data_IF_439687639057
#
_entry.id   IF_439687639057
#
_cell.length_a   1.000
_cell.length_b   1.000
_cell.length_c   1.000
_cell.angle_alpha   90.00
_cell.angle_beta   90.00
_cell.angle_gamma   90.00
#
_symmetry.space_group_name_H-M   'P 1'
#
loop_
_entity.id
_entity.type
_entity.pdbx_description
1 polymer ?
#
# COMPACT_ATOMS: atom_id res chain seq x y z
N UNK A 1 -24.57 -21.41 -19.34
CA UNK A 1 -23.92 -22.25 -18.67
C UNK A 1 -23.08 -21.53 -17.67
N UNK A 2 -22.44 -22.08 -16.72
CA UNK A 2 -21.26 -21.23 -15.55
C UNK A 2 -20.06 -21.99 -16.32
N UNK A 3 -19.12 -20.68 -16.20
CA UNK A 3 -17.72 -20.34 -16.12
C UNK A 3 -16.94 -20.52 -14.86
N UNK A 4 -16.35 -21.42 -14.30
CA UNK A 4 -15.68 -21.83 -13.14
C UNK A 4 -14.19 -21.53 -12.99
N UNK A 5 -13.63 -20.27 -12.23
CA UNK A 5 -12.39 -20.16 -12.96
C UNK A 5 -12.20 -20.69 -10.83
N UNK A 6 -10.96 -21.48 -10.57
CA UNK A 6 -9.95 -21.52 -9.86
C UNK A 6 -9.04 -21.54 -9.73
N UNK A 7 -8.57 -20.61 -7.87
CA UNK A 7 -7.25 -20.51 -8.08
C UNK A 7 -6.37 -21.33 -6.73
N UNK A 8 -5.54 -21.89 -7.07
CA UNK A 8 -5.33 -22.91 -5.79
C UNK A 8 -3.51 -22.15 -5.38
N UNK A 9 -3.87 -21.50 -3.99
CA UNK A 9 -2.58 -20.87 -3.42
C UNK A 9 -1.91 -22.01 -2.78
N UNK A 10 -0.87 -21.88 -2.73
CA UNK A 10 -0.15 -22.85 -1.65
C UNK A 10 0.86 -22.21 -0.62
N UNK A 11 0.82 -21.22 -0.51
CA UNK A 11 1.10 -20.11 0.36
C UNK A 11 0.68 -20.23 1.64
N UNK A 12 1.37 -19.97 2.92
CA UNK A 12 1.06 -19.80 4.32
C UNK A 12 0.80 -18.26 4.53
N UNK A 13 1.31 -17.44 3.91
CA UNK A 13 1.56 -16.06 4.04
C UNK A 13 0.11 -15.38 4.58
N UNK A 14 -0.52 -14.81 3.90
CA UNK A 14 -1.64 -14.49 3.70
C UNK A 14 -3.00 -14.98 3.55
N UNK A 15 -4.31 -15.02 4.20
CA UNK A 15 -5.85 -15.27 3.57
C UNK A 15 -6.27 -14.63 2.68
N UNK A 16 -6.68 -14.79 1.39
CA UNK A 16 -7.44 -14.16 0.70
C UNK A 16 -8.56 -14.76 0.38
N UNK A 17 -9.39 -13.89 0.71
CA UNK A 17 -10.76 -13.75 0.41
C UNK A 17 -10.98 -14.12 -1.20
N UNK A 18 -12.24 -14.67 -1.90
CA UNK A 18 -12.56 -14.71 -3.21
C UNK A 18 -13.59 -13.92 -3.29
N UNK A 19 -14.31 -13.12 -2.44
CA UNK A 19 -15.24 -11.94 -2.38
C UNK A 19 -14.80 -10.58 -3.66
N UNK A 20 -15.26 -10.42 -4.12
CA UNK A 20 -15.34 -9.19 -5.01
C UNK A 20 -13.42 -9.02 -5.53
N UNK A 21 -12.54 -10.07 -5.28
CA UNK A 21 -11.48 -10.65 -6.00
C UNK A 21 -10.90 -9.84 -6.96
N UNK A 22 -10.14 -8.87 -6.91
CA UNK A 22 -10.32 -8.15 -8.11
C UNK A 22 -8.85 -9.36 -9.47
N UNK A 23 -7.83 -10.04 -8.53
CA UNK A 23 -7.06 -10.95 -9.39
C UNK A 23 -8.41 -11.81 -10.04
N UNK A 24 -9.06 -12.49 -9.43
CA UNK A 24 -10.09 -13.71 -9.83
C UNK A 24 -10.93 -13.10 -10.73
N UNK A 25 -11.58 -11.99 -10.92
CA UNK A 25 -12.47 -11.26 -11.69
C UNK A 25 -11.33 -10.97 -12.85
N UNK A 26 -10.38 -10.64 -12.72
CA UNK A 26 -9.37 -10.53 -13.92
C UNK A 26 -9.09 -11.79 -15.00
N UNK A 27 -9.23 -12.33 -13.71
CA UNK A 27 -8.97 -13.83 -14.42
C UNK A 27 -10.38 -14.41 -15.53
N UNK A 28 -11.76 -14.30 -14.54
CA UNK A 28 -12.63 -15.04 -15.19
C UNK A 28 -13.03 -13.85 -16.39
N UNK A 29 -12.64 -12.26 -16.85
CA UNK A 29 -12.85 -11.85 -17.43
C UNK A 29 -12.44 -11.99 -18.90
N UNK A 30 -10.88 -12.22 -18.45
CA UNK A 30 -9.90 -12.98 -19.33
C UNK A 30 -10.14 -14.49 -19.58
N UNK A 31 -10.62 -15.44 -19.22
CA UNK A 31 -11.26 -16.61 -19.88
C UNK A 31 -12.96 -16.41 -20.65
N UNK A 32 -13.41 -15.49 -19.92
CA UNK A 32 -14.52 -15.22 -20.91
C UNK A 32 -14.77 -14.58 -22.23
N UNK A 33 -13.45 -13.73 -22.36
CA UNK A 33 -13.03 -13.19 -23.34
C UNK A 33 -12.60 -14.29 -24.37
N UNK A 34 -11.76 -14.85 -24.09
CA UNK A 34 -11.34 -15.90 -24.57
C UNK A 34 -12.41 -17.06 -25.27
N UNK A 35 -13.15 -17.74 -24.70
CA UNK A 35 -14.06 -19.11 -24.71
C UNK A 35 -15.53 -18.72 -24.70
N UNK A 36 -15.95 -17.64 -24.20
CA UNK A 36 -17.64 -16.93 -24.43
C UNK A 36 -18.29 -17.29 -25.81
N UNK A 37 -17.32 -16.98 -26.84
CA UNK A 37 -18.04 -17.51 -27.95
C UNK A 37 -18.30 -18.67 -28.69
N UNK A 38 -17.55 -19.80 -27.50
CA UNK A 38 -17.79 -20.73 -27.75
C UNK A 38 -19.37 -21.49 -27.14
N UNK A 39 -19.06 -20.71 -26.21
CA UNK A 39 -20.08 -21.37 -24.80
C UNK A 39 -21.36 -20.36 -24.81
N UNK A 40 -22.46 -20.98 -24.27
CA UNK A 40 -23.19 -20.12 -23.72
C UNK A 40 -23.33 -19.53 -22.16
N UNK A 41 -22.02 -18.58 -21.89
CA UNK A 41 -22.00 -18.17 -20.36
C UNK A 41 -22.89 -17.33 -19.46
N UNK A 42 -23.61 -17.73 -19.13
CA UNK A 42 -25.01 -16.94 -18.23
C UNK A 42 -24.10 -16.24 -16.67
N UNK A 43 -22.87 -16.92 -16.01
CA UNK A 43 -22.78 -17.05 -14.56
C UNK A 43 -20.97 -17.52 -14.52
N UNK A 44 -20.61 -16.90 -13.86
CA UNK A 44 -19.38 -17.11 -13.39
C UNK A 44 -19.04 -17.79 -11.94
N UNK A 45 -18.44 -18.46 -11.62
CA UNK A 45 -18.32 -19.15 -10.44
C UNK A 45 -16.27 -18.93 -9.76
N UNK A 46 -16.13 -18.20 -9.18
CA UNK A 46 -14.42 -18.19 -8.83
C UNK A 46 -14.27 -18.57 -7.67
N UNK A 47 -13.05 -19.54 -7.49
CA UNK A 47 -12.76 -19.99 -5.77
C UNK A 47 -11.32 -19.97 -5.62
N UNK A 48 -11.41 -19.65 -4.88
CA UNK A 48 -9.63 -19.36 -4.43
C UNK A 48 -9.78 -20.53 -3.24
N UNK A 49 -8.37 -21.42 -3.06
CA UNK A 49 -8.45 -22.59 -2.68
C UNK A 49 -6.79 -22.30 -2.09
N UNK A 50 -6.90 -22.59 -0.92
CA UNK A 50 -5.99 -22.28 0.25
C UNK A 50 -5.99 -23.61 1.27
N UNK A 51 -5.29 -24.38 1.22
CA UNK A 51 -4.92 -25.90 1.50
C UNK A 51 -4.29 -25.54 2.79
N UNK A 52 -3.31 -24.80 3.27
CA UNK A 52 -2.55 -24.28 4.10
C UNK A 52 -3.26 -23.36 5.66
N UNK A 53 -4.24 -22.46 4.62
CA UNK A 53 -4.81 -21.98 5.53
C UNK A 53 -6.00 -22.55 5.98
N UNK A 54 -6.66 -23.90 5.58
CA UNK A 54 -7.72 -24.46 5.65
C UNK A 54 -8.85 -23.42 4.73
N UNK A 55 -8.79 -22.80 4.11
CA UNK A 55 -9.52 -21.76 3.38
C UNK A 55 -10.04 -22.37 1.93
N UNK A 56 -11.14 -22.61 1.77
CA UNK A 56 -11.96 -22.31 0.35
C UNK A 56 -12.98 -21.59 0.40
N UNK A 57 -12.66 -20.34 -0.58
CA UNK A 57 -13.81 -18.99 -0.64
C UNK A 57 -14.42 -18.68 -1.82
N UNK A 58 -15.87 -18.74 -2.30
CA UNK A 58 -16.44 -18.91 -3.49
C UNK A 58 -16.66 -17.11 -3.85
N UNK A 59 -16.59 -16.89 -4.62
CA UNK A 59 -17.45 -15.75 -5.05
C UNK A 59 -18.53 -16.01 -6.27
N UNK A 60 -19.66 -15.76 -6.61
CA UNK A 60 -20.32 -15.78 -7.62
C UNK A 60 -21.00 -14.39 -8.60
N UNK A 61 -21.08 -14.59 -10.01
CA UNK A 61 -21.93 -12.94 -10.23
C UNK A 61 -22.21 -13.56 -11.69
N UNK A 62 -23.38 -12.90 -12.07
CA UNK A 62 -23.63 -12.55 -13.90
C UNK A 62 -22.36 -12.55 -14.58
N UNK A 63 -22.71 -12.86 -16.19
CA UNK A 63 -21.50 -11.66 -17.09
C UNK A 63 -21.66 -10.85 -17.07
N UNK A 64 -22.90 -10.26 -17.07
CA UNK A 64 -23.04 -8.75 -17.12
C UNK A 64 -22.46 -8.30 -16.10
N UNK A 65 -22.42 -8.45 -14.61
CA UNK A 65 -22.32 -8.20 -13.83
C UNK A 65 -20.62 -7.93 -14.04
N UNK A 66 -19.72 -8.64 -14.51
CA UNK A 66 -18.20 -9.00 -14.39
C UNK A 66 -18.15 -8.35 -15.71
N UNK A 67 -18.68 -8.26 -16.90
CA UNK A 67 -18.68 -7.16 -18.31
C UNK A 67 -18.88 -5.69 -17.99
N UNK A 68 -19.97 -5.42 -16.93
CA UNK A 68 -19.67 -4.34 -15.66
C UNK A 68 -18.71 -3.48 -15.72
N UNK A 69 -18.38 -4.47 -14.66
CA UNK A 69 -17.01 -4.60 -13.63
C UNK A 69 -15.72 -4.15 -15.06
N UNK A 70 -16.03 -4.73 -15.58
CA UNK A 70 -14.32 -4.63 -16.69
C UNK A 70 -14.46 -3.14 -17.01
N UNK A 71 -15.51 -2.62 -17.84
CA UNK A 71 -15.62 -1.87 -18.44
C UNK A 71 -15.85 -0.26 -17.77
N UNK A 72 -16.54 -0.48 -16.15
CA UNK A 72 -16.55 0.66 -15.59
C UNK A 72 -15.69 0.89 -14.77
N UNK A 73 -14.84 -0.39 -14.21
CA UNK A 73 -13.75 -0.05 -13.41
C UNK A 73 -12.56 -0.75 -13.20
N UNK A 74 -11.97 -1.52 -14.62
CA UNK A 74 -10.96 -1.92 -14.89
C UNK A 74 -10.62 -0.68 -16.01
N UNK A 75 -11.37 -0.87 -17.46
CA UNK A 75 -10.36 -0.32 -18.18
C UNK A 75 -10.27 1.10 -18.28
N UNK A 76 -10.85 1.64 -17.17
CA UNK A 76 -10.55 3.42 -17.19
C UNK A 76 -9.66 3.32 -16.60
N UNK A 77 -9.02 2.80 -15.29
CA UNK A 77 -7.74 2.49 -14.77
C UNK A 77 -6.50 1.98 -15.50
N UNK A 78 -6.95 0.69 -15.94
CA UNK A 78 -5.76 0.28 -17.48
C UNK A 78 -5.59 1.39 -18.18
N UNK A 79 -6.36 2.31 -18.63
CA UNK A 79 -6.09 3.47 -20.09
C UNK A 79 -5.15 4.49 -18.97
N UNK A 80 -5.56 4.93 -17.33
CA UNK A 80 -4.54 5.50 -16.82
C UNK A 80 -3.57 5.19 -16.89
N UNK A 81 -3.26 4.41 -16.66
CA UNK A 81 -2.01 3.69 -15.89
C UNK A 81 -1.15 3.44 -17.43
N UNK A 82 -1.53 3.31 -18.57
CA UNK A 82 -1.00 2.90 -19.35
C UNK A 82 -0.66 4.21 -20.04
N UNK A 83 -1.18 5.53 -19.81
CA UNK A 83 -0.73 6.72 -19.93
C UNK A 83 0.22 7.61 -19.51
N UNK A 84 0.74 6.75 -18.22
CA UNK A 84 1.41 7.08 -16.92
C UNK A 84 0.93 8.30 -16.20
N UNK A 85 -0.68 8.51 -16.08
CA UNK A 85 -1.21 9.56 -15.70
C UNK A 85 -1.82 8.19 -14.46
N UNK A 86 -2.44 8.83 -13.10
CA UNK A 86 -3.14 8.39 -12.19
C UNK A 86 -2.57 8.76 -10.87
N UNK A 87 -3.02 9.04 -9.50
CA UNK A 87 -2.63 9.35 -8.65
C UNK A 87 -1.55 8.20 -7.55
N UNK A 88 -0.61 8.36 -7.29
CA UNK A 88 0.06 7.31 -6.53
C UNK A 88 -0.60 7.45 -5.21
N UNK A 89 -1.06 6.04 -4.64
CA UNK A 89 -1.79 5.97 -3.68
C UNK A 89 -0.78 4.77 -3.13
N UNK A 90 -0.28 5.35 -1.88
CA UNK A 90 0.56 4.78 -0.71
C UNK A 90 -0.29 3.33 0.09
N UNK A 91 0.19 2.31 0.41
CA UNK A 91 -0.47 0.81 1.02
C UNK A 91 -0.18 0.03 1.14
N UNK A 92 -0.82 -1.36 2.03
CA UNK A 92 0.24 -2.29 1.90
C UNK A 92 1.20 -2.89 0.57
N UNK A 93 0.26 -3.03 -0.39
CA UNK A 93 0.84 -3.08 -1.65
C UNK A 93 2.15 -2.97 -2.36
N UNK A 94 2.94 -1.36 -1.70
CA UNK A 94 4.08 -1.16 -1.87
C UNK A 94 4.96 -1.79 -1.43
N UNK A 95 4.53 -2.51 -0.08
CA UNK A 95 5.64 -3.83 0.17
C UNK A 95 6.34 -4.50 -1.16
N UNK A 96 5.53 -5.03 -2.06
CA UNK A 96 5.93 -5.54 -3.22
C UNK A 96 6.12 -4.58 -4.40
N UNK A 97 6.34 -3.14 -4.63
CA UNK A 97 7.01 -2.44 -5.46
C UNK A 97 7.97 -2.15 -5.46
N UNK A 98 8.38 -2.25 -6.52
CA UNK A 98 10.09 -2.50 -6.93
C UNK A 98 10.67 -1.12 -6.91
N UNK A 99 8.98 0.03 -7.51
CA UNK A 99 9.73 1.59 -7.23
C UNK A 99 9.25 2.21 -6.18
N UNK A 100 9.33 1.24 -4.82
CA UNK A 100 8.76 2.27 -3.30
C UNK A 100 9.96 2.74 -2.91
N UNK A 101 11.28 2.56 -3.38
CA UNK A 101 12.63 3.64 -2.94
C UNK A 101 12.40 4.57 -3.66
N UNK A 102 12.43 5.04 -4.74
CA UNK A 102 12.06 6.31 -5.17
C UNK A 102 10.90 7.14 -5.74
N UNK A 103 9.92 5.84 -5.04
CA UNK A 103 8.27 6.84 -4.41
C UNK A 103 8.14 7.81 -3.77
N UNK A 104 8.23 8.61 -4.42
CA UNK A 104 7.63 10.44 -3.69
C UNK A 104 6.71 10.20 -2.71
N UNK A 105 5.58 9.51 -3.33
CA UNK A 105 4.43 8.90 -2.41
C UNK A 105 4.43 8.16 -1.32
N UNK A 106 5.09 7.24 -1.27
CA UNK A 106 5.43 6.25 -0.46
C UNK A 106 6.39 6.63 0.78
N UNK A 107 7.28 7.95 0.36
CA UNK A 107 8.10 8.94 1.22
C UNK A 107 7.18 9.44 1.91
N UNK A 108 6.36 10.80 1.60
CA UNK A 108 5.65 11.33 2.15
C UNK A 108 4.79 10.93 2.98
N UNK A 109 4.30 9.70 2.75
CA UNK A 109 3.22 9.37 3.83
C UNK A 109 4.46 8.42 5.12
N UNK A 110 5.69 7.64 4.58
CA UNK A 110 6.59 7.33 5.97
C UNK A 110 6.88 8.34 6.63
N UNK A 111 7.26 10.00 6.12
CA UNK A 111 7.98 11.16 6.93
C UNK A 111 6.27 11.53 7.16
N UNK A 112 5.11 11.68 6.84
CA UNK A 112 3.36 12.14 7.61
C UNK A 112 3.56 11.15 9.05
N UNK A 113 3.45 9.65 8.61
CA UNK A 113 3.52 8.96 9.70
C UNK A 113 4.86 9.62 11.12
N UNK A 114 5.80 9.78 10.77
CA UNK A 114 7.00 10.02 11.53
C UNK A 114 6.70 10.97 12.39
N UNK A 115 6.23 12.15 11.63
CA UNK A 115 6.09 13.80 12.27
C UNK A 115 4.59 13.22 12.95
N UNK A 116 3.41 12.70 12.72
CA UNK A 116 2.30 12.67 13.90
C UNK A 116 2.90 11.97 15.38
N UNK A 117 3.67 11.03 15.50
CA UNK A 117 3.89 9.62 16.39
C UNK A 117 5.05 11.26 16.86
N UNK A 118 6.15 12.12 16.38
CA UNK A 118 6.72 12.91 16.75
C UNK A 118 6.20 14.04 17.25
N UNK A 119 4.92 14.71 17.13
CA UNK A 119 4.52 15.72 17.12
C UNK A 119 3.71 15.32 18.56
N UNK A 120 3.21 14.33 18.99
CA UNK A 120 2.70 13.91 20.12
C UNK A 120 3.51 13.29 21.51
N UNK A 121 5.08 13.49 21.25
CA UNK A 121 5.56 13.62 22.72
C UNK A 121 6.16 15.21 22.80
N UNK A 122 5.23 16.02 22.47
CA UNK A 122 5.83 17.43 22.51
C UNK A 122 4.60 18.67 23.06
N UNK A 123 3.58 17.88 23.28
CA UNK A 123 2.22 18.54 23.66
C UNK A 123 2.36 19.16 25.14
N UNK A 124 3.92 20.12 25.73
CA UNK A 124 4.52 20.36 26.34
C UNK A 124 4.18 21.87 25.44
N UNK A 125 2.45 22.96 25.91
CA UNK A 125 2.36 24.15 25.70
C UNK A 125 3.96 24.91 25.18
N UNK A 126 3.57 24.80 23.53
CA UNK A 126 4.58 26.47 23.01
C UNK A 126 3.12 27.31 22.72
N UNK A 127 2.95 28.03 24.00
CA UNK A 127 2.42 29.08 23.68
C UNK A 127 2.56 30.10 22.47
N UNK A 128 1.50 30.19 21.87
CA UNK A 128 1.97 30.98 20.53
C UNK A 128 2.77 32.07 20.61
N UNK A 129 4.06 32.48 20.07
CA UNK A 129 4.81 33.61 19.71
C UNK A 129 6.14 33.32 19.38
N UNK A 130 6.26 32.76 18.52
CA UNK A 130 7.32 32.84 17.11
C UNK A 130 7.23 32.74 15.69
N UNK A 131 6.40 33.29 15.53
CA UNK A 131 6.61 33.50 13.90
C UNK A 131 7.97 33.91 13.07
N UNK A 132 8.97 32.68 13.03
CA UNK A 132 9.84 33.13 12.07
C UNK A 132 9.59 33.22 10.58
N UNK A 133 9.61 34.78 10.62
CA UNK A 133 10.16 35.93 9.56
C UNK A 133 11.80 35.24 9.32
N UNK A 134 11.95 34.39 8.71
CA UNK A 134 13.54 34.51 8.07
C UNK A 134 13.03 33.22 6.67
N UNK A 135 12.53 33.80 5.73
CA UNK A 135 12.64 33.71 4.22
C UNK A 135 13.42 35.26 3.46
N UNK A 136 14.56 35.49 3.93
CA UNK A 136 15.88 36.27 2.98
C UNK A 136 16.35 35.39 2.91
N UNK A 137 17.10 35.31 0.96
CA UNK A 137 17.63 34.65 0.85
C UNK A 137 19.20 34.82 0.97
N UNK A 138 20.01 34.29 1.51
CA UNK A 138 21.23 34.23 1.95
C UNK A 138 22.30 32.92 1.62
N UNK A 139 23.22 32.68 0.78
CA UNK A 139 24.29 32.08 0.12
C UNK A 139 24.52 31.24 1.29
N UNK A 140 25.18 29.55 0.36
CA UNK A 140 24.74 28.76 0.73
C UNK A 140 27.09 28.56 1.35
N UNK A 141 26.75 28.98 2.54
CA UNK A 141 28.14 28.28 3.21
C UNK A 141 27.74 27.88 5.01
N UNK A 142 26.62 26.84 5.07
CA UNK A 142 26.50 26.77 6.71
C UNK A 142 27.27 26.00 6.73
N UNK A 143 28.27 26.20 7.64
CA UNK A 143 29.01 25.21 8.24
C UNK A 143 28.21 24.55 9.26
N UNK A 144 28.21 22.88 9.20
CA UNK A 144 27.15 21.72 10.12
C UNK A 144 28.08 22.14 11.51
N UNK A 145 27.52 22.98 12.21
CA UNK A 145 27.40 22.46 13.80
C UNK A 145 26.62 21.53 14.74
N UNK A 146 27.60 20.46 15.02
CA UNK A 146 27.39 19.21 15.35
C UNK A 146 26.60 18.94 16.75
N UNK A 147 26.30 20.19 17.89
CA UNK A 147 25.77 20.65 18.73
C UNK A 147 24.57 20.88 18.83
N UNK A 148 23.60 20.90 17.53
CA UNK A 148 22.21 21.21 17.78
C UNK A 148 21.79 19.72 18.00
N UNK A 149 21.45 20.03 19.15
CA UNK A 149 20.22 18.78 20.10
C UNK A 149 19.95 17.68 19.15
N UNK A 150 20.19 16.62 18.78
CA UNK A 150 19.26 15.30 18.27
C UNK A 150 17.91 15.45 18.63
N UNK A 151 16.94 14.82 17.88
CA UNK A 151 15.77 14.81 18.84
C UNK A 151 15.40 13.74 19.98
N UNK A 152 15.01 14.35 20.98
CA UNK A 152 15.11 13.32 22.05
C UNK A 152 14.25 12.34 22.33
N UNK A 153 14.62 11.21 21.60
CA UNK A 153 13.30 10.07 21.56
C UNK A 153 12.72 9.96 23.07
N UNK A 154 11.39 9.43 23.16
CA UNK A 154 10.76 8.99 24.32
C UNK A 154 11.50 7.85 24.44
N UNK A 155 11.90 7.55 25.78
CA UNK A 155 12.66 5.71 26.48
C UNK A 155 11.41 5.00 26.21
N UNK A 156 11.65 4.21 25.62
CA UNK A 156 10.70 2.66 25.66
C UNK A 156 10.32 2.41 26.53
N UNK A 157 10.85 2.57 27.91
CA UNK A 157 10.36 2.15 29.15
C UNK A 157 9.31 3.26 29.91
N UNK A 158 9.50 4.53 29.10
CA UNK A 158 7.72 5.18 29.52
C UNK A 158 6.65 4.72 28.38
N UNK A 159 6.36 4.39 27.28
CA UNK A 159 5.73 4.00 26.50
C UNK A 159 4.99 2.64 27.78
N UNK A 160 3.19 2.40 27.40
CA UNK A 160 2.66 1.81 27.47
C UNK A 160 2.64 0.39 26.28
N UNK A 161 2.39 -0.80 27.01
CA UNK A 161 2.02 -1.95 25.94
C UNK A 161 1.20 -2.02 24.94
N UNK A 162 -0.32 -1.18 24.95
CA UNK A 162 -0.89 -0.85 24.50
C UNK A 162 -0.33 0.52 23.18
N UNK A 163 0.36 1.58 23.62
CA UNK A 163 1.12 2.24 22.86
C UNK A 163 1.88 1.43 22.15
N UNK A 164 3.22 0.81 22.52
CA UNK A 164 3.82 -0.55 21.51
C UNK A 164 3.09 -1.04 20.71
N UNK A 165 1.83 -1.65 21.10
CA UNK A 165 0.83 -2.50 19.97
C UNK A 165 0.42 -1.66 19.23
N UNK A 166 -0.05 -0.51 18.98
CA UNK A 166 -0.53 0.43 18.07
C UNK A 166 0.58 0.98 17.34
N UNK A 167 1.45 1.51 17.79
CA UNK A 167 2.58 1.69 17.09
C UNK A 167 3.39 0.75 16.36
N UNK A 168 3.76 -0.09 16.31
CA UNK A 168 4.22 -1.66 15.57
C UNK A 168 3.77 -1.45 14.00
N UNK A 169 2.51 -1.74 13.68
CA UNK A 169 2.50 -1.44 12.05
C UNK A 169 3.03 -0.28 11.60
N UNK A 170 3.34 0.92 12.26
CA UNK A 170 4.11 2.37 11.34
C UNK A 170 5.06 1.93 11.50
N UNK A 171 6.18 1.61 12.52
CA UNK A 171 7.36 1.06 12.79
C UNK A 171 7.87 -0.03 11.92
N UNK A 172 7.17 -1.06 11.18
CA UNK A 172 7.32 -1.73 10.33
C UNK A 172 7.38 -1.37 9.17
N UNK A 173 6.27 -0.46 8.75
CA UNK A 173 6.54 0.39 7.52
C UNK A 173 7.86 1.56 7.16
N UNK A 174 8.09 1.68 8.06
CA UNK A 174 9.27 2.86 8.36
C UNK A 174 10.41 2.09 8.12
N UNK A 175 10.64 0.93 8.64
CA UNK A 175 11.62 0.35 8.93
C UNK A 175 11.93 -0.50 7.17
N UNK A 176 10.75 -1.20 6.82
CA UNK A 176 10.92 -1.75 5.77
C UNK A 176 10.94 -0.82 4.12
N UNK A 177 11.05 0.52 4.45
CA UNK A 177 11.18 1.91 3.30
C UNK A 177 12.45 2.14 3.27
N UNK A 178 13.05 2.26 4.87
CA UNK A 178 14.58 3.06 5.23
C UNK A 178 15.08 1.46 4.56
N UNK A 179 14.91 0.16 4.84
CA UNK A 179 15.47 -1.23 3.92
C UNK A 179 15.93 -0.61 2.37
N UNK A 180 14.61 -0.44 2.08
CA UNK A 180 14.58 -0.21 0.54
C UNK A 180 15.47 0.52 0.03
N UNK A 181 15.19 1.63 0.70
CA UNK A 181 16.93 3.24 0.37
C UNK A 181 17.94 2.19 0.41
N UNK A 182 18.57 1.65 1.71
CA UNK A 182 19.84 1.14 1.61
C UNK A 182 19.96 0.12 0.74
N UNK A 183 19.51 -0.52 0.42
CA UNK A 183 19.26 -1.27 -0.68
C UNK A 183 19.24 -0.75 -2.26
N UNK A 184 18.28 0.36 -2.53
CA UNK A 184 18.61 0.95 -3.52
C UNK A 184 19.94 1.63 -3.67
N UNK A 185 20.38 2.04 -2.65
CA UNK A 185 21.80 3.16 -2.46
C UNK A 185 22.92 1.77 -2.95
N UNK A 186 23.05 0.73 -1.92
CA UNK A 186 24.26 -0.38 -2.62
C UNK A 186 24.30 -0.89 -3.46
N UNK A 187 23.42 -0.95 -4.83
CA UNK A 187 23.24 -1.74 -6.20
C UNK A 187 23.87 -0.55 -6.88
N UNK A 188 24.14 0.48 -6.88
CA UNK A 188 24.66 1.08 -7.41
C UNK A 188 26.27 1.59 -7.59
#
# INVERSE_FOLDING_TARGET
GTLYVNDYKNGKGVFVNCDHNPQMMLYALGAYHAYGYLYDIQKVSMTIIQPRLENISTFECTVDELLDWGESYVRPRAKLTFEGKGEQVPGDWCRFCRARCACKACAQEALALVKEEFLDLDTGVLEDEQRCDCLEETDATASFDPDTSAPTFKSPALLTKTDIEQMLPTLNRIESWIEAIFAYVSSE
#
